data_IF_908417770072
#
_entry.id   IF_908417770072
#
_cell.length_a   1.000
_cell.length_b   1.000
_cell.length_c   1.000
_cell.angle_alpha   90.00
_cell.angle_beta   90.00
_cell.angle_gamma   90.00
#
_symmetry.space_group_name_H-M   'P 1'
#
loop_
_entity.id
_entity.type
_entity.pdbx_description
1 polymer ?
#
# COMPACT_ATOMS: atom_id res chain seq x y z
N UNK A 1 -14.72 8.24 11.78
CA UNK A 1 -13.86 7.04 12.26
C UNK A 1 -12.09 6.60 11.77
N UNK A 2 -10.96 7.12 12.13
CA UNK A 2 -9.89 6.82 11.43
C UNK A 2 -8.74 5.71 11.92
N UNK A 3 -8.23 5.42 11.11
CA UNK A 3 -7.04 4.08 11.62
C UNK A 3 -6.09 4.47 10.77
N UNK A 4 -4.44 3.94 12.05
CA UNK A 4 -3.27 3.91 11.22
C UNK A 4 -2.89 3.06 11.14
N UNK A 5 -1.88 2.99 10.27
CA UNK A 5 -1.29 1.44 9.91
C UNK A 5 -0.13 1.49 9.70
N UNK A 6 0.88 1.01 10.09
CA UNK A 6 2.03 0.99 9.51
C UNK A 6 2.94 -0.05 8.96
N UNK A 7 3.75 -0.50 8.18
CA UNK A 7 3.83 -1.30 6.87
C UNK A 7 5.42 -0.96 6.82
N UNK A 8 5.87 -2.04 6.35
CA UNK A 8 7.13 -2.25 5.55
C UNK A 8 7.40 -0.95 4.54
N UNK A 9 8.83 -0.84 3.89
CA UNK A 9 8.31 0.09 2.37
C UNK A 9 7.93 -0.60 1.24
N UNK A 10 7.12 -0.16 1.06
CA UNK A 10 6.57 -1.20 -0.20
C UNK A 10 6.74 -1.37 -1.73
N UNK A 11 7.23 -2.60 -2.34
CA UNK A 11 8.12 -2.54 -3.18
C UNK A 11 7.59 -2.28 -4.42
N UNK A 12 8.43 -1.82 -5.23
CA UNK A 12 8.19 -0.68 -6.11
C UNK A 12 7.16 -1.30 -7.10
N UNK A 13 6.05 -0.66 -8.00
CA UNK A 13 5.27 -1.61 -8.52
C UNK A 13 5.57 -1.15 -10.35
N UNK A 14 6.66 -1.01 -10.85
CA UNK A 14 7.75 -0.91 -11.91
C UNK A 14 8.04 -1.87 -12.36
N UNK A 15 8.20 -2.75 -11.92
CA UNK A 15 9.06 -4.30 -11.46
C UNK A 15 7.73 -5.34 -11.03
N UNK A 16 6.65 -4.96 -11.36
CA UNK A 16 5.50 -6.05 -10.73
C UNK A 16 5.34 -7.24 -11.38
N UNK A 17 5.97 -7.43 -13.07
CA UNK A 17 5.50 -8.29 -13.72
C UNK A 17 7.17 -8.97 -14.53
N UNK A 18 7.13 -10.04 -14.84
CA UNK A 18 8.39 -10.71 -15.98
C UNK A 18 7.63 -11.62 -16.62
N UNK A 19 8.36 -11.99 -17.81
CA UNK A 19 7.86 -12.72 -18.79
C UNK A 19 8.48 -14.23 -18.27
N UNK A 20 8.16 -15.30 -18.11
CA UNK A 20 8.78 -16.47 -18.39
C UNK A 20 8.21 -17.31 -18.87
N UNK A 21 8.62 -17.82 -20.00
CA UNK A 21 8.14 -18.73 -20.59
C UNK A 21 6.32 -18.62 -21.89
N UNK A 22 6.45 -17.31 -21.94
CA UNK A 22 6.03 -16.48 -22.56
C UNK A 22 4.63 -16.19 -21.73
N UNK A 23 4.75 -16.12 -20.44
CA UNK A 23 3.62 -16.18 -19.49
C UNK A 23 4.24 -14.50 -18.54
N UNK A 24 3.27 -13.81 -18.52
CA UNK A 24 3.95 -12.55 -17.63
C UNK A 24 3.20 -13.13 -15.82
N UNK A 25 4.09 -13.09 -14.89
CA UNK A 25 4.25 -13.34 -13.86
C UNK A 25 4.86 -12.40 -12.84
N UNK A 26 4.12 -12.19 -11.70
CA UNK A 26 4.51 -11.25 -10.46
C UNK A 26 5.82 -11.37 -10.61
N UNK A 27 6.61 -10.53 -10.11
CA UNK A 27 8.49 -10.76 -9.96
C UNK A 27 8.18 -11.19 -8.43
N UNK A 28 9.23 -12.39 -8.40
CA UNK A 28 9.64 -12.79 -7.02
C UNK A 28 9.64 -11.71 -6.07
N UNK A 29 10.95 -10.56 -6.10
CA UNK A 29 10.92 -9.63 -5.45
C UNK A 29 10.01 -8.76 -4.50
N UNK A 30 8.76 -8.48 -6.16
CA UNK A 30 7.76 -7.87 -5.50
C UNK A 30 6.46 -8.35 -4.40
N UNK A 31 6.40 -10.27 -5.28
CA UNK A 31 5.41 -11.47 -4.13
C UNK A 31 6.01 -11.49 -2.60
N UNK A 32 7.72 -11.46 -2.95
CA UNK A 32 7.84 -11.45 -1.37
C UNK A 32 7.57 -10.41 -0.81
N UNK A 33 8.22 -8.91 -0.85
CA UNK A 33 7.71 -7.83 -0.33
C UNK A 33 5.85 -7.66 0.19
N UNK A 34 5.17 -7.81 -0.46
CA UNK A 34 3.78 -8.51 -0.35
C UNK A 34 3.24 -9.24 0.67
N UNK A 35 4.27 -10.10 0.99
CA UNK A 35 4.01 -11.25 1.79
C UNK A 35 4.44 -10.62 2.90
N UNK A 36 5.80 -10.01 2.94
CA UNK A 36 6.18 -9.66 4.05
C UNK A 36 4.99 -8.32 4.90
N UNK A 37 4.53 -7.96 3.76
CA UNK A 37 3.56 -6.66 4.16
C UNK A 37 2.52 -6.91 4.42
N UNK A 38 2.24 -7.74 4.60
CA UNK A 38 0.91 -8.44 4.52
C UNK A 38 0.88 -8.72 5.95
N UNK A 39 1.99 -9.79 6.87
CA UNK A 39 2.07 -10.37 7.84
C UNK A 39 2.60 -9.02 8.46
N UNK A 40 2.84 -7.87 8.46
CA UNK A 40 2.91 -6.36 9.06
C UNK A 40 1.99 -6.09 9.67
N UNK A 41 0.66 -6.10 8.36
CA UNK A 41 -0.53 -5.62 8.24
C UNK A 41 -1.50 -6.79 9.16
N UNK A 42 -1.54 -8.19 9.07
CA UNK A 42 -2.85 -8.89 9.81
C UNK A 42 -2.19 -8.76 11.30
N UNK A 43 -0.78 -8.14 11.97
CA UNK A 43 -0.42 -8.41 12.81
C UNK A 43 -0.98 -7.20 13.89
N UNK A 44 -1.28 -6.43 13.31
CA UNK A 44 -1.98 -4.86 13.84
C UNK A 44 -3.35 -5.15 14.13
N UNK A 45 -3.80 -5.95 13.27
CA UNK A 45 -5.73 -6.26 13.46
C UNK A 45 -5.90 -5.40 12.95
N UNK A 46 -5.84 -4.56 11.85
CA UNK A 46 -6.70 -3.68 11.21
C UNK A 46 -7.63 -3.73 11.25
N UNK A 47 -9.00 -2.51 11.41
CA UNK A 47 -10.22 -2.21 11.16
C UNK A 47 -10.36 -2.50 9.81
N UNK A 48 -11.83 -2.97 9.43
CA UNK A 48 -12.30 -3.27 8.26
C UNK A 48 -13.31 -1.71 8.08
N UNK A 49 -12.76 -1.58 6.81
CA UNK A 49 -13.90 0.04 6.44
C UNK A 49 -14.89 -0.72 5.60
N UNK A 50 -16.14 0.27 5.88
CA UNK A 50 -17.04 -0.38 4.48
C UNK A 50 -17.50 1.33 4.04
N UNK A 51 -17.71 1.14 2.53
CA UNK A 51 -18.32 1.99 1.78
C UNK A 51 -16.65 3.04 1.69
N UNK A 52 -17.42 4.41 1.51
CA UNK A 52 -16.02 5.14 0.60
C UNK A 52 -15.33 5.71 1.58
N UNK A 53 -14.15 5.40 1.57
CA UNK A 53 -12.62 6.19 2.46
C UNK A 53 -12.10 7.23 1.66
N UNK A 54 -11.17 7.98 2.70
CA UNK A 54 -10.07 8.93 2.30
C UNK A 54 -8.48 7.94 3.03
N UNK A 55 -7.64 7.93 2.07
CA UNK A 55 -6.85 7.05 2.56
C UNK A 55 -5.54 8.52 2.24
N UNK A 56 -4.59 8.39 3.08
CA UNK A 56 -3.52 8.93 3.11
C UNK A 56 -2.54 8.60 3.59
N UNK A 57 -1.14 7.98 3.27
CA UNK A 57 0.02 7.48 2.65
C UNK A 57 1.07 8.20 3.08
N UNK A 58 1.90 8.05 3.98
CA UNK A 58 3.18 9.07 4.02
C UNK A 58 4.19 7.64 4.09
N UNK A 59 5.34 8.34 3.26
CA UNK A 59 6.33 7.23 2.88
C UNK A 59 7.81 7.58 3.05
N UNK A 60 8.23 6.93 4.27
CA UNK A 60 9.74 7.31 5.16
C UNK A 60 10.37 6.35 3.91
N UNK A 61 11.44 7.05 2.85
CA UNK A 61 12.50 6.41 2.11
C UNK A 61 13.51 5.98 2.95
N UNK A 62 13.98 4.33 2.25
CA UNK A 62 14.61 3.36 3.05
C UNK A 62 16.12 3.80 2.27
N UNK A 63 16.20 5.18 1.34
CA UNK A 63 18.12 5.18 0.63
C UNK A 63 17.58 6.65 0.06
N UNK A 64 18.96 6.97 -0.41
CA UNK A 64 18.48 8.13 -1.83
C UNK A 64 18.13 8.04 -3.04
N UNK A 65 17.75 7.10 -3.49
CA UNK A 65 17.49 6.43 -4.54
C UNK A 65 16.26 7.09 -5.10
N UNK A 66 16.13 7.46 -6.28
CA UNK A 66 15.16 8.12 -6.94
C UNK A 66 13.68 7.01 -7.00
N UNK A 67 12.50 7.20 -6.57
CA UNK A 67 11.27 6.21 -6.55
C UNK A 67 10.06 7.22 -6.88
N UNK A 68 9.14 6.50 -7.91
CA UNK A 68 7.75 7.34 -7.91
C UNK A 68 6.78 6.78 -6.52
N UNK A 69 6.53 8.11 -6.03
CA UNK A 69 6.01 8.07 -5.05
C UNK A 69 4.14 7.71 -5.23
N UNK A 70 3.44 8.04 -6.33
CA UNK A 70 2.50 6.90 -7.23
C UNK A 70 2.76 5.53 -7.16
N UNK A 71 3.83 5.07 -7.51
CA UNK A 71 4.02 3.53 -7.46
C UNK A 71 3.95 3.15 -6.26
N UNK A 72 4.82 3.16 -5.15
CA UNK A 72 5.04 3.35 -3.54
C UNK A 72 3.26 3.00 -3.05
N UNK A 73 2.96 4.29 -3.08
CA UNK A 73 1.29 4.77 -2.99
C UNK A 73 0.30 3.33 -3.50
N UNK A 74 0.25 2.86 -5.01
CA UNK A 74 -0.56 2.31 -5.52
C UNK A 74 -0.13 0.25 -4.72
N UNK A 75 0.90 0.53 -4.43
CA UNK A 75 1.21 -0.77 -3.56
C UNK A 75 0.76 -1.11 -2.30
N UNK A 76 0.78 -0.04 -1.51
CA UNK A 76 -0.30 0.18 0.07
C UNK A 76 -1.33 0.06 -0.44
N UNK A 77 -2.04 0.61 -1.42
CA UNK A 77 -3.74 0.55 -1.94
C UNK A 77 -3.77 -0.63 -2.16
N UNK A 78 -2.92 -1.65 -2.57
CA UNK A 78 -3.30 -2.88 -3.06
C UNK A 78 -3.25 -3.95 -2.05
N UNK A 79 -2.35 -3.62 -0.77
CA UNK A 79 -2.58 -4.37 0.12
C UNK A 79 -3.68 -4.16 1.09
N UNK A 80 -4.27 -2.59 1.26
CA UNK A 80 -5.41 -2.59 2.06
C UNK A 80 -6.41 -3.38 1.34
N UNK A 81 -6.56 -3.41 0.00
CA UNK A 81 -7.77 -3.81 -0.42
C UNK A 81 -7.94 -5.61 -0.07
N UNK A 82 -6.72 -6.34 -0.58
CA UNK A 82 -6.37 -7.79 -0.21
C UNK A 82 -6.85 -8.41 0.90
N UNK A 83 -6.30 -7.06 2.11
CA UNK A 83 -6.58 -7.99 3.32
C UNK A 83 -7.86 -6.98 3.92
N UNK A 84 -8.65 -6.98 2.84
CA UNK A 84 -10.12 -6.14 3.21
C UNK A 84 -10.20 -5.15 4.33
N UNK A 85 -8.86 -4.27 4.34
CA UNK A 85 -9.25 -3.13 5.58
C UNK A 85 -9.67 -2.00 4.63
N UNK A 86 -9.92 -1.98 3.12
CA UNK A 86 -10.83 -1.07 2.40
C UNK A 86 -11.49 -2.04 1.55
N UNK A 87 -13.10 -2.09 0.84
CA UNK A 87 -13.71 -2.75 0.17
C UNK A 87 -12.71 -3.04 -1.24
N UNK A 88 -12.28 -1.70 -2.11
CA UNK A 88 -11.93 -1.90 -3.26
C UNK A 88 -10.86 -0.60 -3.65
N UNK A 89 -10.21 -0.79 -4.45
CA UNK A 89 -9.44 0.80 -4.82
C UNK A 89 -10.24 1.73 -5.73
N UNK A 90 -11.14 1.37 -6.52
CA UNK A 90 -11.55 2.44 -7.45
C UNK A 90 -12.05 3.37 -6.97
N UNK A 91 -12.70 4.36 -7.29
CA UNK A 91 -12.63 5.57 -7.17
C UNK A 91 -14.19 5.70 -6.61
N UNK A 92 -15.41 4.78 -6.59
CA UNK A 92 -16.30 4.64 -6.02
C UNK A 92 -16.14 4.46 -4.44
N UNK A 93 -14.69 4.01 -3.95
CA UNK A 93 -14.13 3.57 -2.34
C UNK A 93 -13.27 4.05 -2.37
N UNK A 94 -12.30 4.58 -2.75
CA UNK A 94 -11.37 5.58 -2.61
C UNK A 94 -11.88 6.84 -3.16
N UNK A 95 -11.95 7.56 -2.34
CA UNK A 95 -12.70 9.16 -3.06
C UNK A 95 -11.25 10.30 -3.14
N UNK A 96 -10.78 9.76 -2.03
CA UNK A 96 -9.94 10.78 -1.84
C UNK A 96 -8.33 9.88 -1.63
N UNK A 97 -7.70 10.46 -2.51
CA UNK A 97 -5.75 9.76 -1.77
C UNK A 97 -4.63 10.16 -1.94
N UNK A 98 -4.18 10.65 -0.61
CA UNK A 98 -2.87 11.10 -0.49
C UNK A 98 -1.70 10.64 -0.61
N UNK A 99 -0.42 10.86 -1.27
CA UNK A 99 1.06 10.24 -0.63
C UNK A 99 1.84 10.87 -0.49
N UNK A 100 2.20 11.12 -0.27
CA UNK A 100 3.40 12.37 0.25
C UNK A 100 4.88 11.41 1.24
N UNK A 101 5.94 12.04 1.16
CA UNK A 101 6.65 11.54 1.07
C UNK A 101 7.26 12.16 2.95
N UNK A 102 7.20 11.43 3.90
CA UNK A 102 7.70 12.14 5.77
C UNK A 102 9.31 11.46 5.64
N UNK A 103 9.40 12.12 7.05
CA UNK A 103 10.92 12.57 7.54
C UNK A 103 10.93 11.37 9.07
N UNK A 104 12.07 10.85 9.10
CA UNK A 104 12.64 10.21 10.53
C UNK A 104 11.42 9.46 10.70
N UNK A 105 11.38 8.79 9.38
CA UNK A 105 11.30 6.93 9.80
C UNK A 105 11.37 6.23 8.10
N UNK A 106 11.42 5.28 8.09
CA UNK A 106 11.59 4.16 7.12
C UNK A 106 10.12 3.50 7.17
N UNK A 107 9.63 2.75 6.20
CA UNK A 107 8.28 2.34 5.67
C UNK A 107 7.18 3.23 5.33
N UNK A 108 5.94 3.34 5.56
CA UNK A 108 4.86 3.25 4.99
C UNK A 108 3.74 3.74 6.22
N UNK A 109 3.26 5.10 6.35
CA UNK A 109 2.18 5.29 7.53
C UNK A 109 0.59 5.67 6.79
N UNK A 110 0.08 4.61 7.23
CA UNK A 110 -1.46 4.68 6.35
C UNK A 110 -2.46 5.05 7.10
N UNK A 111 -3.45 5.84 6.69
CA UNK A 111 -4.24 6.62 7.47
C UNK A 111 -5.66 6.16 6.25
N UNK A 112 -6.52 5.58 7.00
CA UNK A 112 -8.20 5.34 6.22
C UNK A 112 -9.50 6.07 6.88
N UNK A 113 -9.79 6.85 6.24
CA UNK A 113 -10.93 7.79 7.06
C UNK A 113 -12.36 7.63 6.52
N UNK A 114 -13.13 7.08 7.15
CA UNK A 114 -14.31 6.74 6.77
C UNK A 114 -14.80 8.09 6.51
N UNK A 115 -15.36 8.11 5.29
CA UNK A 115 -16.21 9.08 4.53
C UNK A 115 -17.86 8.58 4.72
N UNK A 116 -18.54 9.90 5.08
CA UNK A 116 -19.74 10.15 5.25
C UNK A 116 -20.65 9.64 3.94
#
# INVERSE_FOLDING_TARGET
MTSSISLPFPPSTNRLWRVVNGRSILSKTYRQGIAAAGVELVTQRPKKHEGPVAVGIELGMPDRRRRDIDNCGKACLDLLRRHGVIEDDHSGIVRDLRVRVGEGFVGARVEVQVLP
#
